data_IF_756396880419
#
_entry.id   IF_756396880419
#
_cell.length_a   1.000
_cell.length_b   1.000
_cell.length_c   1.000
_cell.angle_alpha   90.00
_cell.angle_beta   90.00
_cell.angle_gamma   90.00
#
_symmetry.space_group_name_H-M   'P 1'
#
loop_
_entity.id
_entity.type
_entity.pdbx_description
1 polymer ?
#
# COMPACT_ATOMS: atom_id res chain seq x y z
N UNK A 1 14.12 -18.19 -21.16
CA UNK A 1 15.46 -17.68 -21.87
C UNK A 1 16.35 -17.04 -20.74
N UNK A 2 15.82 -16.36 -19.68
CA UNK A 2 16.92 -15.84 -18.95
C UNK A 2 17.86 -16.72 -17.95
N UNK A 3 17.62 -17.77 -17.41
CA UNK A 3 18.60 -18.75 -17.14
C UNK A 3 19.70 -19.07 -18.09
N UNK A 4 19.63 -19.13 -19.29
CA UNK A 4 20.69 -20.00 -20.30
C UNK A 4 21.13 -18.13 -21.20
N UNK A 5 20.55 -17.26 -20.85
CA UNK A 5 21.30 -16.29 -20.88
C UNK A 5 22.65 -16.15 -19.93
N UNK A 6 21.97 -16.45 -18.67
CA UNK A 6 22.80 -15.85 -17.47
C UNK A 6 23.92 -16.64 -17.19
N UNK A 7 23.94 -17.52 -17.99
CA UNK A 7 25.17 -18.63 -18.12
C UNK A 7 26.36 -18.02 -19.07
N UNK A 8 25.65 -16.81 -20.00
CA UNK A 8 26.24 -16.40 -20.97
C UNK A 8 26.85 -14.73 -20.80
N UNK A 9 26.17 -14.41 -19.20
CA UNK A 9 26.21 -13.22 -18.95
C UNK A 9 27.53 -13.09 -17.86
N UNK A 10 28.20 -12.15 -18.20
CA UNK A 10 29.75 -12.07 -17.33
C UNK A 10 29.42 -10.72 -16.11
N UNK A 11 28.12 -10.37 -15.69
CA UNK A 11 28.15 -9.45 -15.00
C UNK A 11 27.55 -9.97 -13.43
N UNK A 12 28.19 -9.23 -12.25
CA UNK A 12 28.16 -9.59 -11.31
C UNK A 12 26.82 -9.57 -10.93
N UNK A 13 25.75 -10.43 -10.04
CA UNK A 13 24.09 -10.53 -9.89
C UNK A 13 24.12 -11.85 -8.69
N UNK A 14 22.67 -12.34 -7.85
CA UNK A 14 22.43 -12.42 -7.23
C UNK A 14 22.42 -14.18 -7.94
N UNK A 15 23.26 -14.89 -7.16
CA UNK A 15 22.91 -16.28 -7.33
C UNK A 15 25.06 -16.47 -8.22
N UNK A 16 24.96 -15.80 -9.24
CA UNK A 16 26.47 -16.07 -9.60
C UNK A 16 27.26 -16.87 -9.25
N UNK A 17 27.52 -17.18 -8.43
CA UNK A 17 28.54 -18.89 -7.81
C UNK A 17 27.97 -19.60 -8.09
N UNK A 18 26.48 -19.84 -8.48
CA UNK A 18 26.64 -21.47 -9.15
C UNK A 18 26.76 -21.43 -10.75
N UNK A 19 26.35 -20.73 -11.34
CA UNK A 19 27.08 -20.20 -12.74
C UNK A 19 28.64 -20.57 -12.90
N UNK A 20 29.61 -20.29 -12.05
CA UNK A 20 31.08 -19.97 -11.90
C UNK A 20 30.66 -21.19 -11.46
N UNK A 21 30.01 -22.06 -10.77
CA UNK A 21 30.33 -23.55 -10.38
C UNK A 21 30.40 -24.40 -11.56
N UNK A 22 29.09 -23.71 -12.23
CA UNK A 22 28.85 -24.93 -13.39
C UNK A 22 29.76 -24.62 -14.60
N UNK A 23 30.41 -23.48 -14.43
CA UNK A 23 31.84 -22.91 -15.91
C UNK A 23 32.88 -24.16 -15.30
N UNK A 24 33.11 -24.28 -14.29
CA UNK A 24 34.17 -24.68 -13.70
C UNK A 24 34.17 -26.26 -13.86
N UNK A 25 32.83 -26.65 -14.03
CA UNK A 25 32.29 -28.00 -13.68
C UNK A 25 32.33 -28.86 -15.51
N UNK A 26 32.26 -28.00 -16.28
CA UNK A 26 32.11 -27.71 -17.82
C UNK A 26 33.09 -27.40 -18.33
N UNK A 27 34.47 -26.89 -17.95
CA UNK A 27 36.09 -26.79 -18.61
C UNK A 27 36.96 -28.25 -18.02
N UNK A 28 36.40 -28.24 -16.37
CA UNK A 28 37.38 -29.92 -16.10
C UNK A 28 36.51 -31.14 -17.11
N UNK A 29 35.49 -30.82 -17.17
CA UNK A 29 35.12 -32.00 -18.02
C UNK A 29 35.56 -32.26 -19.45
N UNK A 30 35.81 -30.80 -20.34
CA UNK A 30 36.25 -30.75 -21.43
C UNK A 30 37.80 -30.83 -21.74
N UNK A 31 38.44 -30.62 -20.49
CA UNK A 31 39.78 -31.25 -20.42
C UNK A 31 39.96 -32.41 -20.47
N UNK A 32 39.35 -33.17 -19.37
CA UNK A 32 39.31 -34.89 -19.45
C UNK A 32 39.17 -35.25 -21.02
N UNK A 33 37.74 -34.43 -21.31
CA UNK A 33 37.30 -35.10 -22.61
C UNK A 33 37.04 -34.09 -23.98
N UNK A 34 38.11 -33.66 -24.16
CA UNK A 34 38.13 -33.03 -25.40
C UNK A 34 37.29 -33.05 -26.53
N UNK A 35 36.89 -34.34 -26.86
CA UNK A 35 35.61 -34.32 -27.77
C UNK A 35 34.50 -34.28 -27.78
N UNK A 36 34.29 -34.55 -26.31
CA UNK A 36 32.59 -34.33 -25.67
C UNK A 36 31.90 -33.45 -26.10
N UNK A 37 30.81 -33.07 -26.78
CA UNK A 37 29.70 -32.31 -27.07
C UNK A 37 28.94 -31.93 -26.45
N UNK A 38 29.32 -30.59 -25.53
CA UNK A 38 28.21 -30.04 -24.60
C UNK A 38 26.73 -29.46 -25.23
N UNK A 39 25.81 -29.50 -24.78
CA UNK A 39 25.01 -28.30 -25.47
C UNK A 39 23.85 -28.26 -24.26
N UNK A 40 23.58 -26.88 -24.22
CA UNK A 40 22.59 -26.09 -23.33
C UNK A 40 21.06 -26.06 -23.81
N UNK A 41 20.30 -26.45 -23.54
CA UNK A 41 18.53 -26.43 -23.93
C UNK A 41 18.19 -25.86 -23.33
N UNK A 42 16.92 -24.94 -24.05
CA UNK A 42 15.87 -24.43 -23.15
C UNK A 42 14.78 -25.74 -22.78
N UNK A 43 14.03 -25.79 -21.93
CA UNK A 43 13.03 -27.21 -21.56
C UNK A 43 12.32 -26.09 -21.37
N UNK A 44 10.57 -26.24 -21.53
CA UNK A 44 9.83 -25.65 -21.13
C UNK A 44 9.04 -26.11 -19.88
N UNK A 45 8.45 -25.13 -19.03
CA UNK A 45 7.74 -25.58 -17.82
C UNK A 45 6.54 -25.82 -17.69
N UNK A 46 6.36 -27.02 -17.03
CA UNK A 46 4.94 -27.07 -16.63
C UNK A 46 4.07 -27.79 -18.29
N UNK A 47 4.79 -28.23 -18.82
CA UNK A 47 4.69 -29.21 -19.36
C UNK A 47 4.70 -30.70 -19.18
N UNK A 48 4.62 -31.34 -18.15
CA UNK A 48 4.98 -32.16 -17.84
C UNK A 48 6.42 -33.31 -18.27
N UNK A 49 7.39 -32.80 -18.51
CA UNK A 49 8.74 -33.37 -18.57
C UNK A 49 9.22 -34.16 -17.29
N UNK A 50 9.53 -35.09 -17.29
CA UNK A 50 9.96 -35.72 -15.83
C UNK A 50 10.96 -35.00 -15.35
N UNK A 51 12.02 -35.13 -15.96
CA UNK A 51 13.29 -34.13 -14.96
C UNK A 51 13.22 -32.35 -15.15
N UNK A 52 12.63 -32.33 -15.56
CA UNK A 52 12.04 -30.75 -15.52
C UNK A 52 11.59 -30.88 -14.04
N UNK A 53 10.14 -31.44 -13.98
CA UNK A 53 9.39 -30.97 -12.92
C UNK A 53 10.20 -31.90 -11.47
N UNK A 54 11.23 -33.00 -11.85
CA UNK A 54 11.81 -32.91 -10.87
C UNK A 54 12.26 -32.19 -10.44
N UNK A 55 13.22 -31.43 -10.89
CA UNK A 55 13.76 -30.19 -10.71
C UNK A 55 13.31 -29.09 -9.59
N UNK A 56 12.54 -28.88 -10.50
CA UNK A 56 11.61 -27.95 -9.43
C UNK A 56 10.87 -27.72 -8.36
N UNK A 57 10.25 -29.19 -8.40
CA UNK A 57 9.89 -30.28 -7.02
C UNK A 57 11.18 -29.78 -6.04
N UNK A 58 12.13 -30.67 -6.72
CA UNK A 58 13.66 -29.93 -5.58
C UNK A 58 13.93 -28.50 -5.21
N UNK A 59 13.91 -27.88 -6.28
CA UNK A 59 13.94 -26.35 -6.04
C UNK A 59 13.10 -25.45 -4.84
N UNK A 60 11.85 -26.13 -4.94
CA UNK A 60 10.64 -25.42 -4.14
C UNK A 60 10.92 -26.19 -2.63
N UNK A 61 11.32 -27.31 -2.92
CA UNK A 61 11.97 -27.74 -1.34
C UNK A 61 12.94 -27.47 -0.88
N UNK A 62 13.90 -26.97 -1.54
CA UNK A 62 15.20 -25.96 -1.17
C UNK A 62 14.66 -24.91 -0.63
N UNK A 63 13.36 -24.10 -1.15
CA UNK A 63 13.31 -22.64 -0.97
C UNK A 63 12.28 -23.19 0.54
N UNK A 64 11.46 -24.22 0.81
CA UNK A 64 10.86 -24.16 1.95
C UNK A 64 12.37 -24.87 3.00
N UNK A 65 13.75 -24.45 2.85
CA UNK A 65 14.77 -24.51 3.74
C UNK A 65 14.89 -26.11 4.15
N UNK A 66 14.20 -27.51 3.10
CA UNK A 66 14.83 -28.49 3.08
C UNK A 66 16.10 -28.87 2.24
N UNK A 67 16.69 -29.88 2.42
CA UNK A 67 18.07 -30.03 2.02
C UNK A 67 18.24 -31.38 1.39
N UNK A 68 18.81 -31.69 0.90
CA UNK A 68 19.47 -33.33 0.58
C UNK A 68 20.65 -33.08 1.98
N UNK A 69 20.77 -34.27 1.75
CA UNK A 69 21.69 -34.80 2.92
C UNK A 69 23.37 -34.58 2.39
N UNK A 70 23.59 -33.64 3.29
CA UNK A 70 25.73 -33.05 2.39
C UNK A 70 26.05 -33.94 1.83
N UNK A 71 26.27 -35.30 2.07
CA UNK A 71 26.96 -36.18 1.63
C UNK A 71 26.56 -36.82 0.28
N UNK A 72 25.41 -36.14 -0.67
CA UNK A 72 24.40 -36.75 -1.49
C UNK A 72 25.06 -35.18 -2.52
N UNK A 73 25.30 -33.86 -2.05
CA UNK A 73 25.47 -32.80 -2.43
C UNK A 73 26.54 -32.67 -2.96
N UNK A 74 27.13 -32.04 -4.18
CA UNK A 74 28.24 -31.82 -5.24
C UNK A 74 29.30 -30.87 -4.07
N UNK A 75 30.24 -31.44 -4.14
CA UNK A 75 31.46 -30.61 -2.73
C UNK A 75 31.68 -29.20 -3.36
N UNK A 76 31.04 -28.45 -3.92
CA UNK A 76 31.11 -27.21 -4.36
C UNK A 76 30.03 -26.79 -3.32
N UNK A 77 29.18 -27.16 -3.54
CA UNK A 77 27.72 -26.76 -2.85
C UNK A 77 27.71 -27.67 -1.52
N UNK A 78 28.45 -27.82 -1.00
CA UNK A 78 28.49 -27.83 0.50
C UNK A 78 29.39 -27.10 2.03
N UNK A 79 29.33 -25.90 0.78
CA UNK A 79 29.14 -24.56 1.69
C UNK A 79 28.48 -24.11 2.18
N UNK A 80 28.59 -23.21 3.42
CA UNK A 80 27.21 -22.41 3.42
C UNK A 80 26.67 -21.13 2.37
N UNK A 81 25.67 -21.23 2.41
CA UNK A 81 25.26 -20.19 1.06
C UNK A 81 25.43 -18.73 1.69
N UNK A 82 25.82 -18.21 0.55
CA UNK A 82 25.99 -16.83 0.48
C UNK A 82 24.76 -16.04 1.20
N UNK A 83 25.21 -14.89 1.52
CA UNK A 83 24.19 -14.19 2.51
C UNK A 83 23.21 -13.42 0.46
N UNK A 84 21.91 -13.72 1.33
CA UNK A 84 21.48 -12.91 0.08
C UNK A 84 20.88 -11.24 0.44
N UNK A 85 21.68 -10.53 -0.04
CA UNK A 85 21.51 -8.93 0.00
C UNK A 85 20.26 -9.22 -0.38
N UNK A 86 19.30 -9.20 -1.12
CA UNK A 86 17.86 -8.81 -1.58
C UNK A 86 16.96 -9.70 -0.46
N UNK A 87 17.32 -10.75 -0.03
CA UNK A 87 16.79 -10.76 1.12
C UNK A 87 16.96 -9.95 2.59
N UNK A 88 18.43 -9.39 2.75
CA UNK A 88 18.56 -8.82 4.14
C UNK A 88 17.72 -7.56 3.84
N UNK A 89 17.98 -6.76 2.80
CA UNK A 89 16.95 -5.87 2.32
C UNK A 89 15.52 -6.13 2.70
N UNK A 90 15.06 -7.13 2.18
CA UNK A 90 13.57 -7.33 2.29
C UNK A 90 13.11 -7.65 4.18
N UNK A 91 14.38 -8.11 4.62
CA UNK A 91 14.03 -8.39 6.54
C UNK A 91 14.20 -7.26 6.86
N UNK A 92 14.87 -6.26 6.43
CA UNK A 92 15.42 -4.91 7.08
C UNK A 92 14.07 -3.88 6.41
N UNK A 93 13.58 -3.75 5.59
CA UNK A 93 12.20 -3.15 5.40
C UNK A 93 11.43 -3.56 6.28
N UNK A 94 11.21 -4.74 6.33
CA UNK A 94 9.85 -5.06 7.09
C UNK A 94 9.86 -4.73 8.48
N UNK A 95 11.34 -5.03 8.92
CA UNK A 95 11.23 -4.98 10.67
C UNK A 95 11.08 -3.16 10.24
N UNK A 96 12.07 -2.36 9.87
CA UNK A 96 11.43 -1.07 9.38
C UNK A 96 10.02 -0.16 9.29
N UNK A 97 9.49 -1.21 8.44
CA UNK A 97 7.93 -0.49 8.84
C UNK A 97 6.88 -1.39 9.88
N UNK A 98 7.84 -2.49 10.55
CA UNK A 98 7.14 -2.62 11.83
C UNK A 98 7.29 -1.53 12.81
N UNK A 99 8.57 -0.88 13.22
CA UNK A 99 8.82 -0.12 13.84
C UNK A 99 8.41 1.29 13.98
N UNK A 100 8.32 1.62 12.17
CA UNK A 100 7.70 2.95 11.80
C UNK A 100 6.62 2.80 11.92
N UNK A 101 5.57 1.63 12.14
CA UNK A 101 4.18 1.52 12.18
C UNK A 101 3.33 1.64 13.85
N UNK A 102 4.51 0.93 14.65
CA UNK A 102 4.72 1.23 16.32
C UNK A 102 4.37 2.32 16.41
N UNK A 103 5.76 3.34 16.15
CA UNK A 103 5.72 4.65 16.41
C UNK A 103 4.54 5.41 15.86
N UNK A 104 4.27 5.27 15.04
CA UNK A 104 3.12 5.98 14.02
C UNK A 104 2.23 5.74 15.06
N UNK A 105 1.43 4.59 15.71
CA UNK A 105 -0.26 4.66 16.51
C UNK A 105 0.63 4.71 17.69
N UNK A 106 1.78 4.72 18.20
CA UNK A 106 1.87 5.38 19.56
C UNK A 106 1.94 6.87 19.49
N UNK A 107 2.31 7.76 18.43
CA UNK A 107 2.32 9.06 18.74
C UNK A 107 0.78 10.02 18.89
N UNK A 108 1.04 10.84 19.24
CA UNK A 108 -0.37 11.87 19.47
C UNK A 108 -1.16 11.91 18.38
N UNK A 109 -0.39 11.87 17.06
CA UNK A 109 -0.77 12.59 15.63
C UNK A 109 -1.74 11.20 15.47
N UNK A 110 -0.90 9.65 15.68
CA UNK A 110 -1.31 8.19 15.21
C UNK A 110 -2.57 8.23 15.74
N UNK A 111 -2.68 8.16 17.18
CA UNK A 111 -4.10 8.17 17.95
C UNK A 111 -5.11 9.21 17.71
N UNK A 112 -4.85 10.51 17.41
CA UNK A 112 -5.61 11.09 16.75
C UNK A 112 -6.66 10.95 15.40
N UNK A 113 -5.32 10.58 14.54
CA UNK A 113 -5.39 9.39 13.49
C UNK A 113 -6.87 8.47 12.89
N UNK A 114 -6.17 7.52 14.52
CA UNK A 114 -6.85 6.65 14.35
C UNK A 114 -8.58 6.21 14.60
N UNK A 115 -9.25 7.92 15.03
CA UNK A 115 -10.71 7.97 14.85
C UNK A 115 -11.22 8.32 13.31
N UNK A 116 -10.62 8.64 12.74
CA UNK A 116 -10.98 8.76 11.14
C UNK A 116 -10.53 7.06 10.20
N UNK A 117 -8.94 6.17 10.35
CA UNK A 117 -8.27 5.73 9.86
C UNK A 117 -7.26 4.68 10.78
N UNK A 118 -8.16 3.84 11.86
CA UNK A 118 -7.29 2.70 12.67
C UNK A 118 -6.11 2.05 12.26
N UNK A 119 -6.74 1.62 10.47
CA UNK A 119 -5.27 0.93 9.92
C UNK A 119 -4.34 2.01 9.48
N UNK A 120 -4.05 3.06 9.70
CA UNK A 120 -2.73 3.47 9.65
C UNK A 120 -1.87 3.07 10.70
N UNK A 121 -0.37 2.91 9.80
CA UNK A 121 -0.10 3.08 8.23
C UNK A 121 -0.70 2.34 7.16
N UNK A 122 -1.19 2.63 6.34
CA UNK A 122 -1.65 1.41 5.49
C UNK A 122 -1.55 2.39 3.75
N UNK A 123 -1.42 1.79 3.11
CA UNK A 123 -1.48 1.92 1.33
C UNK A 123 -3.39 2.26 1.09
N UNK A 124 -3.92 2.17 2.18
CA UNK A 124 -5.56 2.52 1.80
C UNK A 124 -5.72 3.71 1.74
N UNK A 125 -5.61 4.87 1.90
CA UNK A 125 -5.65 6.20 1.61
C UNK A 125 -4.67 6.65 0.67
N UNK A 126 -3.99 6.19 0.47
CA UNK A 126 -3.35 6.40 -1.16
C UNK A 126 -4.57 5.82 -2.42
N UNK A 127 -4.65 4.62 -2.10
CA UNK A 127 -5.61 3.78 -3.11
C UNK A 127 -6.88 5.03 -3.02
N UNK A 128 -7.76 5.54 -2.04
CA UNK A 128 -9.03 6.14 -1.69
C UNK A 128 -8.86 7.27 -2.45
N UNK A 129 -7.89 8.06 -2.65
CA UNK A 129 -7.89 9.20 -3.26
C UNK A 129 -6.97 9.11 -4.34
N UNK A 130 -6.10 8.11 -5.13
CA UNK A 130 -5.81 8.17 -6.68
C UNK A 130 -6.43 8.77 -7.34
N UNK A 131 -7.94 8.29 -7.19
CA UNK A 131 -9.06 9.05 -8.71
C UNK A 131 -9.40 9.98 -8.07
N UNK A 132 -8.95 11.12 -6.95
CA UNK A 132 -9.74 12.05 -6.70
C UNK A 132 -8.85 13.26 -7.42
N UNK A 133 -9.79 14.35 -8.43
CA UNK A 133 -9.12 15.57 -8.75
C UNK A 133 -8.39 16.15 -7.35
N UNK A 134 -6.76 16.66 -7.74
CA UNK A 134 -6.13 17.04 -7.02
C UNK A 134 -6.84 18.01 -5.48
N UNK A 135 -7.93 18.86 -6.04
CA UNK A 135 -8.71 19.75 -4.81
C UNK A 135 -9.52 19.25 -3.85
N UNK A 136 -9.99 18.08 -4.64
CA UNK A 136 -10.86 16.75 -3.17
C UNK A 136 -10.00 16.03 -2.66
N UNK A 137 -8.56 15.64 -3.44
CA UNK A 137 -7.64 14.85 -2.23
C UNK A 137 -7.16 15.70 -1.28
N UNK A 138 -6.69 17.16 -1.91
CA UNK A 138 -6.13 18.33 -0.87
C UNK A 138 -7.26 18.74 0.57
N UNK A 139 -8.37 18.70 0.10
CA UNK A 139 -9.68 18.85 0.99
C UNK A 139 -10.02 17.77 1.93
N UNK A 140 -9.57 16.50 1.53
CA UNK A 140 -10.18 15.24 2.59
C UNK A 140 -8.54 15.62 3.15
N UNK A 141 -7.59 15.52 2.67
CA UNK A 141 -6.28 15.65 3.82
C UNK A 141 -6.45 16.40 4.81
N UNK A 142 -6.62 17.90 4.29
CA UNK A 142 -7.05 19.27 4.98
C UNK A 142 -8.17 18.71 6.49
N UNK A 143 -8.88 17.94 6.16
CA UNK A 143 -10.38 17.11 7.28
C UNK A 143 -9.92 16.30 8.08
N UNK A 144 -8.82 15.15 7.19
CA UNK A 144 -7.90 14.56 8.33
C UNK A 144 -7.09 14.67 9.27
N UNK A 145 -6.50 15.77 8.69
CA UNK A 145 -5.38 16.73 9.87
C UNK A 145 -5.96 17.89 10.48
N UNK A 146 -7.34 18.12 10.55
CA UNK A 146 -7.98 19.18 10.85
C UNK A 146 -7.38 20.28 10.63
N UNK A 147 -6.46 20.55 9.47
CA UNK A 147 -6.28 21.68 8.49
C UNK A 147 -7.04 22.55 7.62
N UNK A 148 -8.22 22.36 7.53
CA UNK A 148 -9.19 22.94 7.13
C UNK A 148 -9.18 24.22 7.33
N UNK A 149 -9.89 25.35 6.68
CA UNK A 149 -10.33 26.46 6.91
C UNK A 149 -11.29 26.68 7.75
N UNK A 150 -11.45 25.97 8.62
CA UNK A 150 -12.70 26.31 10.08
C UNK A 150 -11.93 27.02 11.08
N UNK A 151 -13.20 27.98 11.68
CA UNK A 151 -12.38 28.56 12.82
C UNK A 151 -11.69 28.03 14.07
N UNK A 152 -11.70 27.05 14.24
CA UNK A 152 -10.85 26.33 15.38
C UNK A 152 -9.45 25.93 14.58
N UNK A 153 -9.04 25.54 13.13
CA UNK A 153 -8.03 25.84 13.19
C UNK A 153 -7.77 26.87 12.96
N UNK A 154 -7.87 27.97 12.51
CA UNK A 154 -7.63 29.82 12.79
C UNK A 154 -7.36 30.13 13.60
N UNK A 155 -7.96 29.76 14.95
CA UNK A 155 -7.60 30.17 16.60
C UNK A 155 -6.29 29.61 17.06
N UNK A 156 -6.08 28.17 16.56
CA UNK A 156 -5.15 27.70 17.06
C UNK A 156 -3.79 27.88 16.44
N UNK A 157 -3.72 28.36 15.11
CA UNK A 157 -3.16 29.54 14.06
C UNK A 157 -2.77 31.11 14.25
N UNK A 158 -3.71 31.70 15.59
CA UNK A 158 -3.75 32.81 15.73
C UNK A 158 -4.16 34.03 14.94
N UNK A 159 -4.64 33.52 13.82
CA UNK A 159 -5.68 34.72 12.75
C UNK A 159 -6.73 34.78 12.89
N UNK A 160 -7.15 34.40 14.05
CA UNK A 160 -8.42 34.81 14.67
C UNK A 160 -8.37 34.64 16.07
N UNK A 161 -9.34 35.30 17.12
CA UNK A 161 -9.36 35.34 18.65
C UNK A 161 -10.12 34.58 18.89
N UNK A 162 -11.32 33.80 17.72
CA UNK A 162 -11.93 32.63 18.75
C UNK A 162 -12.25 31.66 18.01
N UNK A 163 -12.27 30.65 18.05
CA UNK A 163 -12.72 29.39 17.58
C UNK A 163 -14.22 29.41 17.46
N UNK A 164 -15.27 29.90 17.92
CA UNK A 164 -16.50 30.36 17.97
C UNK A 164 -17.07 29.67 16.51
N UNK A 165 -17.91 28.75 16.16
CA UNK A 165 -18.77 28.50 15.32
C UNK A 165 -19.49 30.24 14.69
N UNK A 166 -19.04 30.56 13.32
CA UNK A 166 -19.95 31.83 12.94
C UNK A 166 -21.14 31.19 12.68
N UNK A 167 -21.82 30.20 12.18
CA UNK A 167 -23.18 30.44 11.86
C UNK A 167 -23.94 29.95 12.67
N UNK A 168 -23.75 28.70 13.93
CA UNK A 168 -24.24 28.97 15.25
C UNK A 168 -23.81 29.54 16.55
N UNK A 169 -23.19 30.01 16.50
CA UNK A 169 -22.16 30.49 17.87
C UNK A 169 -22.31 30.19 19.10
N UNK A 170 -22.82 28.46 19.40
CA UNK A 170 -22.90 27.72 20.33
C UNK A 170 -21.84 26.73 20.45
N UNK A 171 -20.51 26.88 19.53
CA UNK A 171 -19.64 25.32 19.82
C UNK A 171 -18.53 25.88 18.86
N UNK A 172 -17.04 25.79 19.08
CA UNK A 172 -16.30 26.19 18.77
C UNK A 172 -16.08 25.01 16.91
N UNK A 173 -16.13 25.73 15.93
CA UNK A 173 -15.83 25.17 14.97
C UNK A 173 -14.55 24.20 14.09
N UNK A 174 -14.83 23.12 15.10
CA UNK A 174 -14.30 22.15 14.64
C UNK A 174 -14.52 20.91 13.57
N UNK A 175 -13.80 20.41 13.16
CA UNK A 175 -14.33 19.44 11.67
C UNK A 175 -15.28 18.24 12.45
N UNK A 176 -15.19 17.39 13.68
CA UNK A 176 -16.63 16.97 14.17
C UNK A 176 -17.67 17.92 14.41
N UNK A 177 -17.50 19.29 14.83
CA UNK A 177 -18.72 20.03 14.82
C UNK A 177 -19.73 20.25 13.48
N UNK A 178 -18.53 20.83 12.36
CA UNK A 178 -18.80 21.10 11.07
C UNK A 178 -19.88 20.00 10.09
N UNK A 179 -19.35 18.58 10.34
CA UNK A 179 -19.77 17.80 9.90
C UNK A 179 -20.98 16.67 10.26
N UNK A 180 -20.46 16.65 11.87
CA UNK A 180 -21.78 16.29 12.71
C UNK A 180 -22.39 16.51 13.62
N UNK A 181 -22.22 18.09 14.07
CA UNK A 181 -22.93 18.44 15.29
C UNK A 181 -23.81 19.92 15.31
N UNK A 182 -23.48 20.50 13.88
CA UNK A 182 -23.74 22.01 13.79
C UNK A 182 -25.22 21.56 13.45
N UNK A 183 -25.65 22.55 14.43
CA UNK A 183 -27.40 22.67 14.08
C UNK A 183 -27.70 23.73 13.02
N UNK A 184 -27.18 24.66 12.12
CA UNK A 184 -27.29 25.22 10.83
C UNK A 184 -27.27 24.49 10.06
N UNK A 185 -26.34 23.33 9.89
CA UNK A 185 -26.57 22.07 8.96
C UNK A 185 -27.41 21.12 9.50
N UNK A 186 -27.84 20.84 9.92
CA UNK A 186 -28.39 19.80 10.27
C UNK A 186 -29.76 19.39 8.70
N UNK A 187 -30.17 19.77 8.05
CA UNK A 187 -31.03 19.80 7.15
C UNK A 187 -30.31 19.53 6.17
N UNK A 188 -28.28 19.87 5.63
CA UNK A 188 -27.73 19.30 4.73
C UNK A 188 -27.32 18.21 5.01
N UNK A 189 -27.07 17.52 6.17
CA UNK A 189 -26.80 16.25 6.78
C UNK A 189 -27.91 15.35 6.24
N UNK A 190 -28.85 15.79 6.84
CA UNK A 190 -29.98 14.73 6.55
C UNK A 190 -30.35 14.02 4.76
N UNK A 191 -30.31 15.41 4.28
CA UNK A 191 -29.88 15.31 2.17
C UNK A 191 -28.84 14.31 2.20
N UNK A 192 -27.61 15.07 2.09
CA UNK A 192 -26.35 14.65 2.04
C UNK A 192 -25.99 13.23 2.56
N UNK A 193 -26.37 12.83 3.56
CA UNK A 193 -25.72 11.90 4.16
C UNK A 193 -26.64 10.75 4.93
N UNK A 194 -28.14 10.54 4.38
CA UNK A 194 -28.96 9.90 4.62
C UNK A 194 -29.00 8.02 4.03
N UNK A 195 -27.76 8.52 2.75
CA UNK A 195 -27.65 7.27 1.85
C UNK A 195 -26.41 6.31 2.39
N UNK A 196 -26.21 7.03 3.42
CA UNK A 196 -24.97 6.34 4.58
C UNK A 196 -25.60 5.67 5.60
N UNK A 197 -26.78 5.89 5.85
CA UNK A 197 -27.77 5.33 6.99
C UNK A 197 -26.95 6.10 8.55
N UNK A 198 -26.66 5.05 9.50
CA UNK A 198 -25.92 5.24 10.54
C UNK A 198 -24.46 5.79 10.47
N UNK A 199 -24.12 5.27 9.53
CA UNK A 199 -22.22 5.17 9.25
C UNK A 199 -21.97 6.69 8.99
N UNK A 200 -23.09 7.32 8.21
CA UNK A 200 -22.89 9.08 7.62
C UNK A 200 -23.06 9.91 9.03
N UNK A 201 -22.65 9.42 10.54
CA UNK A 201 -23.10 9.82 11.95
C UNK A 201 -21.34 10.06 12.17
N UNK A 202 -20.30 9.19 11.47
CA UNK A 202 -18.92 8.98 12.00
C UNK A 202 -17.78 9.57 11.11
N UNK A 203 -16.93 10.21 11.44
CA UNK A 203 -15.79 11.00 10.46
C UNK A 203 -14.92 9.44 10.07
N UNK A 204 -14.48 8.52 10.21
CA UNK A 204 -14.10 7.57 9.75
C UNK A 204 -14.72 7.10 8.15
N UNK A 205 -16.52 6.89 8.53
CA UNK A 205 -17.12 6.89 7.20
C UNK A 205 -17.40 8.20 5.86
N UNK A 206 -17.52 9.38 6.76
CA UNK A 206 -16.96 10.46 5.88
C UNK A 206 -16.06 10.55 4.91
N UNK A 207 -14.39 10.37 5.78
CA UNK A 207 -13.30 10.70 5.01
C UNK A 207 -12.64 9.52 4.57
N UNK A 208 -12.72 8.43 5.38
CA UNK A 208 -12.02 7.09 4.91
C UNK A 208 -12.82 6.11 4.49
N UNK A 209 -14.06 6.61 3.54
CA UNK A 209 -14.59 5.42 3.00
C UNK A 209 -15.14 6.24 1.14
N UNK A 210 -14.85 5.30 0.53
CA UNK A 210 -15.16 5.27 -1.29
C UNK A 210 -17.05 5.68 -1.44
N UNK A 211 -17.58 5.48 -0.38
CA UNK A 211 -19.11 5.77 -0.33
C UNK A 211 -19.22 7.04 0.13
N UNK A 212 -18.61 7.35 1.62
CA UNK A 212 -18.94 8.63 1.79
C UNK A 212 -18.31 9.93 0.94
N UNK A 213 -17.12 10.01 0.60
CA UNK A 213 -16.66 11.20 -0.26
C UNK A 213 -17.57 11.80 -1.12
N UNK A 214 -18.48 11.48 -2.12
CA UNK A 214 -19.39 12.44 -2.76
C UNK A 214 -20.55 12.79 -1.93
N UNK A 215 -20.77 12.20 -0.98
CA UNK A 215 -21.61 12.56 0.23
C UNK A 215 -21.15 13.92 0.70
N UNK A 216 -19.65 13.81 1.13
CA UNK A 216 -18.78 14.66 1.62
C UNK A 216 -18.73 15.73 1.03
N UNK A 217 -18.37 16.02 -0.55
CA UNK A 217 -18.09 16.83 -1.25
C UNK A 217 -19.52 17.75 -1.60
N UNK A 218 -20.45 17.15 -2.51
CA UNK A 218 -21.94 17.45 -2.01
C UNK A 218 -22.43 18.58 -0.74
N UNK A 219 -22.29 18.04 0.48
CA UNK A 219 -22.40 18.51 1.79
C UNK A 219 -21.63 20.08 1.59
N UNK A 220 -20.44 19.66 1.40
CA UNK A 220 -19.29 20.79 1.77
C UNK A 220 -20.07 22.02 0.36
N UNK A 221 -20.02 21.76 -0.73
CA UNK A 221 -20.61 22.37 -1.56
C UNK A 221 -21.78 23.36 -1.25
N UNK A 222 -22.49 22.28 -0.65
CA UNK A 222 -24.24 23.26 -0.41
C UNK A 222 -23.98 23.85 0.54
N UNK A 223 -23.72 23.06 1.58
CA UNK A 223 -23.67 24.33 3.03
C UNK A 223 -22.59 25.82 2.85
N UNK A 224 -21.80 25.88 1.37
CA UNK A 224 -21.25 27.04 0.87
C UNK A 224 -19.63 27.47 1.89
N UNK A 225 -19.65 26.67 3.55
CA UNK A 225 -19.16 27.62 4.30
C UNK A 225 -17.45 27.67 4.17
N UNK A 226 -16.75 26.60 2.97
CA UNK A 226 -15.39 26.77 2.40
C UNK A 226 -15.24 27.22 1.36
N UNK A 227 -16.62 27.47 0.84
CA UNK A 227 -16.71 28.29 -0.57
C UNK A 227 -15.28 29.28 -0.79
N UNK A 228 -15.21 30.24 -0.10
CA UNK A 228 -14.24 31.49 0.05
C UNK A 228 -12.47 30.73 -0.12
N UNK A 229 -12.34 29.83 0.87
CA UNK A 229 -11.27 29.03 0.81
C UNK A 229 -11.16 28.23 -0.05
N UNK A 230 -11.63 27.12 -0.46
CA UNK A 230 -11.81 26.08 -1.66
C UNK A 230 -12.57 26.20 -2.76
N UNK A 231 -12.97 27.03 -3.22
CA UNK A 231 -14.10 27.70 -4.51
C UNK A 231 -15.38 26.65 -3.95
N UNK A 232 -15.65 26.40 -5.70
CA UNK A 232 -16.45 25.54 -5.42
C UNK A 232 -15.81 24.23 -6.02
N UNK A 233 -16.06 23.01 -5.26
CA UNK A 233 -15.93 21.78 -6.10
C UNK A 233 -17.00 21.20 -7.09
N UNK A 234 -16.56 21.23 -8.03
CA UNK A 234 -17.06 20.64 -9.42
C UNK A 234 -17.45 19.44 -9.21
N UNK A 235 -18.55 18.73 -8.64
CA UNK A 235 -18.69 17.56 -8.37
C UNK A 235 -17.85 16.05 -9.20
N UNK A 236 -17.52 15.12 -8.88
CA UNK A 236 -16.81 14.42 -9.49
C UNK A 236 -17.75 13.36 -10.36
N UNK A 237 -16.77 13.52 -11.75
CA UNK A 237 -18.82 13.61 -12.50
C UNK A 237 -18.96 11.79 -12.72
N UNK A 238 -20.25 12.12 -12.92
CA UNK A 238 -20.80 10.88 -13.01
C UNK A 238 -19.96 9.64 -13.79
N UNK A 239 -19.30 8.71 -12.89
CA UNK A 239 -18.30 7.39 -13.66
C UNK A 239 -17.58 7.21 -12.48
N UNK A 240 -17.81 7.04 -11.41
CA UNK A 240 -17.35 6.25 -10.33
C UNK A 240 -18.20 5.32 -10.13
N UNK A 241 -17.31 3.76 -10.25
CA UNK A 241 -18.32 2.52 -10.19
C UNK A 241 -19.06 2.59 -9.08
N UNK A 242 -20.61 2.53 -8.98
CA UNK A 242 -21.01 1.90 -7.91
C UNK A 242 -20.52 0.43 -7.13
N UNK A 243 -20.46 0.55 -6.27
CA UNK A 243 -20.72 -0.56 -5.44
C UNK A 243 -20.13 -1.95 -6.42
N UNK A 244 -19.21 -2.70 -6.47
CA UNK A 244 -18.61 -3.82 -6.53
C UNK A 244 -18.56 -4.55 -5.07
N UNK A 245 -19.92 -5.27 -5.54
CA UNK A 245 -20.36 -6.34 -4.46
C UNK A 245 -19.43 -7.23 -4.17
N UNK A 246 -18.56 -7.09 -3.24
CA UNK A 246 -17.94 -8.10 -2.72
C UNK A 246 -19.24 -9.01 -2.17
N UNK A 247 -19.68 -10.02 -3.21
CA UNK A 247 -20.07 -11.42 -3.01
C UNK A 247 -18.61 -12.22 -2.38
N UNK A 248 -18.42 -12.21 -1.09
CA UNK A 248 -17.90 -13.27 -0.74
C UNK A 248 -18.59 -14.61 -1.12
N UNK A 249 -18.43 -15.29 -2.41
CA UNK A 249 -18.35 -16.73 -2.19
C UNK A 249 -16.80 -17.15 -2.57
N UNK A 250 -16.93 -18.09 -1.57
CA UNK A 250 -15.55 -19.52 -1.15
C UNK A 250 -14.86 -19.10 -0.44
#
# INVERSE_FOLDING_TARGET
MAAIQATTLRTPGPARYLTDIFHAAARELKQDRPHLQLTLRWVPGHEDVPGNEAADVAAKEAAHKRSSPRRQLPESLRTPLPLSTSRARQNYKLELNRRAGVQWRTSVRGVRMAEVDGAMPSKRYGALISALPRRHANLLIQFRTNHVPLQAYFARTEKVPSATCPTCRGAPETVPHYLLACPTYSLHRAVHFASLGFSGRTLAALLNSKAGLRPLFNYVNATGRLRSAVGALVGPRSGYPDSDSDSEDT
#
